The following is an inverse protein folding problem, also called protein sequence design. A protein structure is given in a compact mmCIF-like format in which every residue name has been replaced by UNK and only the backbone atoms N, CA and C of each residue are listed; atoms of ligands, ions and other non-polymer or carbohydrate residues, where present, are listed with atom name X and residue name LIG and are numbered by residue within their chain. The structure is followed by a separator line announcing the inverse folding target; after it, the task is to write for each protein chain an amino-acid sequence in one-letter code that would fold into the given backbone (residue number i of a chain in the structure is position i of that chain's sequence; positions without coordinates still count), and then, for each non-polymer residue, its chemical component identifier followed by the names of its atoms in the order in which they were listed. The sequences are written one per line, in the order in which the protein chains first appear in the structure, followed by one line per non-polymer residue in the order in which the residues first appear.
data_IF_972722244660
#
_entry.id   IF_972722244660
#
_cell.length_a   1.000
_cell.length_b   1.000
_cell.length_c   1.000
_cell.angle_alpha   90.00
_cell.angle_beta   90.00
_cell.angle_gamma   90.00
#
_symmetry.space_group_name_H-M   'P 1'
#
loop_
_entity.id
_entity.type
_entity.pdbx_description
1 polymer ?
#
# COMPACT_ATOMS: atom_id res chain seq x y z
N UNK A 1 -10.66 25.72 61.40
CA UNK A 1 -11.14 25.66 60.67
C UNK A 1 -9.97 25.20 59.54
N UNK A 2 -9.74 24.50 59.34
CA UNK A 2 -8.45 24.40 57.90
C UNK A 2 -9.04 23.69 56.73
N UNK A 3 -9.31 24.69 55.45
CA UNK A 3 -9.59 24.32 54.45
C UNK A 3 -8.93 23.36 53.68
N UNK A 4 -8.80 22.38 52.95
CA UNK A 4 -8.00 21.23 52.15
C UNK A 4 -8.49 21.46 50.72
N UNK A 5 -7.83 21.88 49.76
CA UNK A 5 -7.41 22.06 48.91
C UNK A 5 -6.75 20.34 48.06
N UNK A 6 -7.82 19.70 47.82
CA UNK A 6 -7.38 19.03 46.71
C UNK A 6 -7.43 19.23 45.05
N UNK A 7 -5.55 18.58 45.22
CA UNK A 7 -5.58 18.65 43.72
C UNK A 7 -5.24 17.61 43.47
N UNK A 8 -6.31 17.26 42.12
CA UNK A 8 -6.56 16.29 40.92
C UNK A 8 -5.27 16.27 40.22
N UNK A 9 -4.23 15.51 40.25
CA UNK A 9 -3.23 15.16 39.50
C UNK A 9 -3.70 14.31 38.73
N UNK A 10 -4.27 14.87 37.53
CA UNK A 10 -4.37 14.30 35.97
C UNK A 10 -2.68 13.31 35.76
N UNK A 11 -2.65 12.04 35.92
CA UNK A 11 -1.42 10.95 35.43
C UNK A 11 -1.45 11.01 33.70
N UNK A 12 -0.80 11.72 33.27
CA UNK A 12 -0.37 11.82 32.06
C UNK A 12 0.29 10.65 31.69
N UNK A 13 0.25 9.51 31.75
CA UNK A 13 1.26 8.19 31.26
C UNK A 13 1.00 8.28 30.00
N UNK A 14 1.66 8.31 28.78
CA UNK A 14 1.50 7.90 27.92
C UNK A 14 1.17 6.38 27.80
N UNK A 15 -0.24 6.26 26.62
CA UNK A 15 -0.39 4.86 26.23
C UNK A 15 0.75 3.92 25.36
N UNK A 16 1.84 3.88 25.58
CA UNK A 16 2.14 2.63 24.62
C UNK A 16 1.48 1.65 24.83
N UNK A 17 0.73 1.37 24.12
CA UNK A 17 0.18 0.44 24.09
C UNK A 17 0.88 -0.74 23.32
N UNK A 18 1.07 -2.04 23.66
CA UNK A 18 1.35 -3.20 23.36
C UNK A 18 1.43 -3.50 22.26
N UNK A 19 2.71 -3.50 21.29
CA UNK A 19 2.42 -3.61 19.69
C UNK A 19 2.25 -5.12 19.54
N UNK A 20 1.15 -6.06 19.94
CA UNK A 20 1.10 -7.18 19.51
C UNK A 20 -0.23 -6.91 18.33
N UNK A 21 0.19 -6.70 17.08
CA UNK A 21 -0.69 -6.39 15.81
C UNK A 21 -1.40 -7.13 15.24
N UNK A 22 -1.57 -8.09 15.17
CA UNK A 22 -1.90 -9.06 14.30
C UNK A 22 -3.09 -10.32 14.73
N UNK A 23 -3.58 -10.86 14.09
CA UNK A 23 -4.31 -12.53 14.25
C UNK A 23 -3.13 -13.22 13.74
N UNK A 24 -2.41 -14.19 14.21
CA UNK A 24 -0.75 -14.45 13.44
C UNK A 24 -1.53 -15.14 11.79
N UNK A 25 -1.46 -14.90 11.21
CA UNK A 25 -2.15 -15.17 9.66
C UNK A 25 -1.27 -17.01 9.70
N UNK A 26 -2.65 -18.08 9.33
CA UNK A 26 -2.45 -19.53 9.11
C UNK A 26 -1.19 -19.46 8.30
N UNK A 27 -0.31 -20.63 8.57
CA UNK A 27 0.64 -20.64 7.57
C UNK A 27 0.46 -21.63 6.20
N UNK A 28 1.18 -20.89 5.42
CA UNK A 28 0.36 -20.79 4.00
C UNK A 28 2.04 -21.96 3.65
N UNK A 29 1.22 -23.02 2.93
CA UNK A 29 2.23 -23.91 2.59
C UNK A 29 2.91 -23.36 1.62
N UNK A 30 4.41 -24.43 1.53
CA UNK A 30 5.51 -23.73 0.46
C UNK A 30 4.89 -24.43 -1.07
N UNK A 31 5.17 -23.48 -1.68
CA UNK A 31 4.87 -23.54 -3.23
C UNK A 31 6.23 -24.43 -4.04
N UNK A 32 5.70 -25.78 -4.15
CA UNK A 32 7.20 -26.89 -4.41
C UNK A 32 7.66 -26.20 -5.59
N UNK A 33 8.90 -26.18 -6.08
CA UNK A 33 9.30 -25.34 -7.51
C UNK A 33 9.41 -24.07 -7.79
N UNK A 34 8.12 -23.12 -7.15
CA UNK A 34 8.41 -21.80 -7.29
C UNK A 34 9.78 -21.43 -7.78
N UNK A 35 11.10 -21.45 -7.85
CA UNK A 35 11.59 -20.61 -8.55
C UNK A 35 11.75 -21.37 -10.31
N UNK A 36 11.09 -22.71 -10.32
CA UNK A 36 10.84 -22.65 -11.83
C UNK A 36 9.64 -22.24 -12.45
N UNK A 37 9.05 -21.29 -11.84
CA UNK A 37 7.92 -20.22 -12.27
C UNK A 37 7.92 -18.91 -12.13
N UNK A 38 7.05 -18.60 -12.49
CA UNK A 38 7.32 -16.69 -12.49
C UNK A 38 6.86 -16.35 -11.12
N UNK A 39 7.43 -15.92 -10.39
CA UNK A 39 6.81 -15.06 -8.70
C UNK A 39 6.05 -14.11 -8.79
N UNK A 40 5.42 -13.55 -8.71
CA UNK A 40 4.72 -12.51 -8.45
C UNK A 40 4.71 -11.38 -6.69
N UNK A 41 5.83 -10.57 -6.59
CA UNK A 41 5.79 -9.89 -5.53
C UNK A 41 5.40 -8.49 -5.49
N UNK A 42 4.22 -8.78 -5.16
CA UNK A 42 3.26 -7.37 -4.94
C UNK A 42 3.50 -6.45 -3.63
N UNK A 43 3.55 -5.20 -3.93
CA UNK A 43 3.81 -3.96 -3.18
C UNK A 43 3.35 -2.95 -3.26
N UNK A 44 3.13 -2.46 -2.05
CA UNK A 44 2.02 -1.07 -2.69
C UNK A 44 3.01 0.30 -1.97
N UNK A 45 2.98 1.57 -2.41
CA UNK A 45 3.35 2.19 -1.94
C UNK A 45 3.39 2.59 -0.20
N UNK A 46 5.18 2.63 0.00
CA UNK A 46 5.67 1.99 1.44
C UNK A 46 5.27 1.37 1.71
N UNK A 47 4.82 0.31 1.39
CA UNK A 47 5.20 -1.41 1.90
C UNK A 47 6.40 -1.77 1.79
N UNK A 48 7.44 -1.29 1.54
CA UNK A 48 8.91 -2.39 1.46
C UNK A 48 9.19 -2.25 0.13
N UNK A 49 8.68 -1.95 -0.79
CA UNK A 49 8.89 -2.24 -2.24
C UNK A 49 10.92 -2.43 -2.38
N UNK A 50 11.23 -1.34 -1.82
CA UNK A 50 13.07 -1.09 -1.97
C UNK A 50 13.22 -2.26 -1.56
N UNK A 51 13.43 -2.63 -0.30
CA UNK A 51 13.60 -3.56 0.96
C UNK A 51 13.71 -4.78 -0.19
N UNK A 52 12.54 -5.63 -0.80
CA UNK A 52 12.07 -6.25 -1.59
C UNK A 52 12.97 -6.50 -2.65
N UNK A 53 12.84 -5.24 -3.44
CA UNK A 53 13.72 -5.19 -4.83
C UNK A 53 14.98 -5.46 -4.70
N UNK A 54 16.17 -5.15 -3.61
CA UNK A 54 17.11 -5.13 -3.43
C UNK A 54 17.71 -6.74 -2.75
N UNK A 55 16.39 -7.43 -2.37
CA UNK A 55 16.05 -8.85 -1.40
C UNK A 55 16.42 -9.83 -2.17
N UNK A 56 15.24 -9.48 -2.98
CA UNK A 56 15.04 -10.40 -4.63
C UNK A 56 16.55 -10.70 -5.70
N UNK A 57 16.91 -9.20 -5.66
CA UNK A 57 17.69 -9.10 -6.75
C UNK A 57 19.39 -9.99 -5.84
N UNK A 58 19.53 -10.22 -4.81
CA UNK A 58 20.54 -11.04 -4.52
C UNK A 58 20.14 -12.63 -4.57
N UNK A 59 18.62 -12.81 -4.01
CA UNK A 59 18.26 -14.30 -4.41
C UNK A 59 18.10 -14.88 -5.70
N UNK A 60 17.79 -13.75 -6.69
CA UNK A 60 17.16 -14.11 -8.05
C UNK A 60 19.10 -14.41 -8.41
N UNK A 61 19.96 -13.72 -8.18
CA UNK A 61 21.17 -14.25 -8.62
C UNK A 61 22.11 -15.31 -8.14
N UNK A 62 21.73 -15.42 -6.50
CA UNK A 62 22.20 -16.81 -6.03
C UNK A 62 21.16 -17.71 -6.51
N UNK A 63 19.84 -18.27 -6.93
CA UNK A 63 19.47 -19.21 -7.56
C UNK A 63 19.59 -19.09 -9.12
N UNK A 64 19.93 -18.12 -9.78
CA UNK A 64 19.91 -18.30 -11.28
C UNK A 64 19.06 -18.12 -12.45
N UNK A 65 17.96 -16.76 -11.63
CA UNK A 65 16.89 -16.54 -12.00
C UNK A 65 16.98 -15.52 -12.60
N UNK A 66 15.96 -14.92 -13.45
CA UNK A 66 16.02 -13.19 -14.37
C UNK A 66 14.96 -12.74 -13.14
N UNK A 67 15.40 -11.54 -12.79
CA UNK A 67 14.43 -10.11 -11.88
C UNK A 67 13.83 -9.17 -12.67
N UNK A 68 12.84 -8.86 -12.80
CA UNK A 68 11.93 -8.26 -13.14
C UNK A 68 11.79 -6.68 -12.67
N UNK A 69 11.50 -5.74 -12.75
CA UNK A 69 10.63 -4.86 -11.92
C UNK A 69 9.58 -3.94 -12.81
N UNK A 70 9.08 -3.78 -12.75
CA UNK A 70 7.70 -2.86 -12.82
C UNK A 70 7.44 -1.96 -12.71
N UNK A 71 7.30 -0.85 -13.21
CA UNK A 71 7.32 0.77 -13.22
C UNK A 71 6.28 1.31 -13.78
N UNK A 72 5.44 2.04 -13.16
CA UNK A 72 3.61 2.76 -13.71
C UNK A 72 3.71 3.26 -15.00
N UNK A 73 4.95 3.58 -15.34
CA UNK A 73 5.10 3.72 -17.14
C UNK A 73 5.40 2.50 -18.05
N UNK A 74 5.96 1.17 -17.50
CA UNK A 74 6.53 -0.02 -18.19
C UNK A 74 5.85 -1.23 -17.71
N UNK A 75 4.61 -1.44 -16.78
CA UNK A 75 4.38 -2.56 -16.91
C UNK A 75 3.82 -3.38 -18.25
N UNK A 76 3.76 -3.14 -19.36
CA UNK A 76 3.69 -3.53 -20.56
C UNK A 76 4.38 -4.35 -21.09
N UNK A 77 6.20 -4.19 -20.48
CA UNK A 77 7.66 -4.81 -20.50
C UNK A 77 7.35 -5.93 -19.67
N UNK A 78 8.49 -6.34 -19.05
CA UNK A 78 9.64 -7.19 -18.42
C UNK A 78 8.82 -7.86 -17.82
N UNK A 79 7.72 -7.61 -16.92
CA UNK A 79 7.00 -8.45 -15.88
C UNK A 79 5.47 -9.11 -16.89
N UNK A 80 4.71 -8.31 -17.35
CA UNK A 80 4.34 -9.40 -18.37
C UNK A 80 4.57 -10.17 -19.15
N UNK A 81 5.93 -9.81 -19.82
CA UNK A 81 6.47 -10.91 -20.97
C UNK A 81 6.62 -12.30 -19.79
N UNK A 82 7.23 -11.91 -18.43
CA UNK A 82 7.68 -12.99 -17.65
C UNK A 82 6.56 -14.09 -17.68
N UNK A 83 5.34 -13.51 -17.57
CA UNK A 83 3.98 -14.02 -16.87
C UNK A 83 3.68 -14.62 -18.43
N UNK A 84 3.48 -14.06 -19.35
CA UNK A 84 2.80 -14.47 -20.73
C UNK A 84 3.39 -15.49 -21.33
N UNK A 85 4.87 -15.69 -21.00
CA UNK A 85 5.47 -16.46 -21.57
C UNK A 85 6.17 -17.68 -21.02
N UNK A 86 5.07 -17.57 -19.55
CA UNK A 86 5.56 -18.64 -17.97
C UNK A 86 6.74 -18.89 -17.65
N UNK A 87 7.72 -17.93 -18.41
CA UNK A 87 9.30 -18.45 -18.10
C UNK A 87 9.45 -18.12 -16.29
N UNK A 88 10.58 -18.90 -15.92
CA UNK A 88 11.00 -18.48 -14.17
C UNK A 88 11.66 -17.32 -14.50
N UNK A 89 11.12 -16.55 -12.94
CA UNK A 89 11.72 -15.53 -12.70
C UNK A 89 10.95 -14.97 -11.63
N UNK A 90 11.55 -13.35 -11.40
CA UNK A 90 11.05 -13.25 -10.45
C UNK A 90 10.32 -11.42 -10.72
N UNK A 91 9.15 -11.44 -10.58
CA UNK A 91 8.53 -9.53 -10.62
C UNK A 91 7.92 -9.14 -9.77
N UNK A 92 9.07 -7.90 -9.61
CA UNK A 92 8.31 -6.97 -8.22
C UNK A 92 7.74 -5.79 -9.13
N UNK A 93 6.17 -6.58 -8.49
CA UNK A 93 5.09 -5.00 -8.83
C UNK A 93 5.13 -3.82 -7.91
N UNK A 94 5.19 -2.59 -8.01
CA UNK A 94 4.81 -1.72 -7.47
C UNK A 94 3.56 -1.30 -7.41
N UNK A 95 3.02 -0.83 -6.64
CA UNK A 95 1.17 -0.31 -6.92
C UNK A 95 0.28 -1.35 -7.47
N UNK A 96 0.40 -2.65 -6.57
CA UNK A 96 0.16 -3.94 -7.01
C UNK A 96 -1.67 -3.85 -7.12
N UNK A 97 -2.49 -4.35 -7.96
CA UNK A 97 -4.06 -3.84 -8.10
C UNK A 97 -4.18 -5.47 -8.36
N UNK A 98 -6.08 -5.39 -8.20
CA UNK A 98 -6.66 -6.58 -8.34
C UNK A 98 -6.27 -6.73 -10.11
N UNK A 99 -6.45 -5.30 -10.84
CA UNK A 99 -6.86 -6.21 -11.87
C UNK A 99 -5.03 -6.36 -12.42
N UNK A 100 -4.39 -5.93 -12.48
CA UNK A 100 -2.58 -6.48 -12.56
C UNK A 100 -2.63 -8.06 -12.02
N UNK A 101 -3.82 -8.40 -10.91
CA UNK A 101 -3.90 -9.86 -10.86
C UNK A 101 -4.24 -10.72 -11.55
N UNK A 102 -5.54 -10.13 -11.89
CA UNK A 102 -6.49 -10.86 -12.56
C UNK A 102 -5.63 -11.24 -14.14
N UNK A 103 -4.44 -10.53 -14.66
CA UNK A 103 -3.84 -10.66 -15.59
C UNK A 103 -2.97 -11.94 -15.33
N UNK A 104 -2.30 -11.57 -14.33
CA UNK A 104 -0.93 -12.40 -13.84
C UNK A 104 -1.16 -13.91 -12.93
N UNK A 105 -1.45 -13.63 -12.29
CA UNK A 105 -1.93 -14.32 -11.14
C UNK A 105 -2.47 -15.62 -11.57
N UNK A 106 -2.19 -16.61 -12.45
CA UNK A 106 -3.07 -18.22 -12.22
C UNK A 106 -3.06 -18.82 -10.90
N UNK A 107 -3.87 -19.51 -10.97
CA UNK A 107 -4.25 -20.25 -9.80
C UNK A 107 -2.67 -21.44 -9.79
N UNK A 108 -2.17 -21.25 -8.52
CA UNK A 108 -1.21 -21.87 -7.76
C UNK A 108 0.19 -21.27 -8.02
N UNK A 109 0.11 -19.82 -8.40
CA UNK A 109 1.10 -19.23 -9.16
C UNK A 109 1.77 -18.75 -7.74
N UNK A 110 3.17 -19.12 -7.59
CA UNK A 110 4.00 -17.78 -6.23
C UNK A 110 3.52 -16.60 -6.42
N UNK A 111 2.88 -15.58 -4.92
CA UNK A 111 2.59 -14.59 -4.62
C UNK A 111 3.16 -14.16 -3.62
N UNK A 112 3.89 -13.45 -3.12
CA UNK A 112 4.06 -12.65 -2.12
C UNK A 112 3.62 -11.21 -1.97
N UNK A 113 2.09 -11.05 -1.10
CA UNK A 113 2.15 -9.91 -1.22
C UNK A 113 2.61 -8.91 0.41
N UNK A 114 2.97 -7.94 0.28
CA UNK A 114 3.37 -7.17 1.34
C UNK A 114 2.46 -6.30 1.85
N UNK A 115 1.63 -5.70 2.82
CA UNK A 115 0.79 -5.16 3.14
C UNK A 115 1.22 -4.26 4.48
N UNK A 116 0.75 -3.30 4.71
CA UNK A 116 1.28 -2.39 5.77
C UNK A 116 0.19 -1.52 6.68
N UNK A 117 0.45 -1.11 7.68
CA UNK A 117 -0.91 -0.62 8.47
C UNK A 117 -1.10 0.68 7.65
N UNK A 118 -2.62 1.05 7.57
CA UNK A 118 -2.65 2.33 6.26
C UNK A 118 -2.47 3.32 7.48
N UNK A 119 -2.75 3.29 8.56
CA UNK A 119 -1.80 4.78 9.33
C UNK A 119 -0.32 5.47 9.01
N UNK A 120 0.63 4.12 8.82
CA UNK A 120 1.93 3.99 9.16
C UNK A 120 2.09 4.58 6.94
N UNK A 121 1.27 4.27 6.55
CA UNK A 121 1.23 4.40 5.40
C UNK A 121 1.48 5.82 4.91
N UNK A 122 0.03 6.31 5.51
CA UNK A 122 -0.23 7.74 5.42
C UNK A 122 1.05 8.88 6.11
N UNK A 123 1.67 8.41 7.10
CA UNK A 123 2.36 8.75 7.40
C UNK A 123 3.78 8.92 6.95
N UNK A 124 4.26 7.68 6.70
CA UNK A 124 5.42 7.26 5.93
C UNK A 124 5.56 8.46 4.60
N UNK A 125 4.23 8.11 4.09
CA UNK A 125 4.28 8.63 2.48
C UNK A 125 4.12 10.81 2.45
N UNK A 126 3.62 10.71 3.68
CA UNK A 126 3.78 12.25 3.61
C UNK A 126 5.38 12.69 3.86
N UNK A 127 6.02 11.93 5.28
CA UNK A 127 7.45 12.37 5.32
C UNK A 127 8.96 12.57 4.20
N UNK A 128 8.14 10.95 3.34
CA UNK A 128 8.61 10.89 1.99
C UNK A 128 8.35 12.39 1.30
N UNK A 129 7.38 12.22 0.75
CA UNK A 129 7.07 13.83 -0.05
C UNK A 129 7.63 14.76 0.43
N UNK A 130 7.92 15.08 1.41
CA UNK A 130 7.84 16.15 2.41
C UNK A 130 9.58 16.40 2.10
N UNK A 131 10.70 15.28 2.30
CA UNK A 131 12.17 15.33 2.51
C UNK A 131 12.32 14.41 1.39
N UNK A 132 11.56 13.53 0.28
CA UNK A 132 12.59 13.25 -1.07
C UNK A 132 12.88 13.94 -1.67
N UNK A 133 14.13 13.85 -2.76
CA UNK A 133 14.23 14.23 -3.20
C UNK A 133 14.51 13.31 -4.98
N UNK A 134 13.72 12.69 -5.31
CA UNK A 134 13.44 12.13 -6.63
C UNK A 134 12.89 13.20 -7.25
N UNK A 135 13.38 12.97 -9.04
CA UNK A 135 13.52 14.10 -10.13
C UNK A 135 11.86 14.13 -9.83
N UNK A 136 10.87 13.17 -9.77
CA UNK A 136 9.76 13.37 -10.15
C UNK A 136 8.63 14.21 -9.28
N UNK A 137 9.22 13.96 -7.92
CA UNK A 137 9.02 14.81 -6.57
C UNK A 137 9.25 16.29 -7.21
N UNK A 138 9.57 16.61 -7.98
CA UNK A 138 10.23 17.93 -8.38
C UNK A 138 9.43 18.74 -9.07
N UNK A 139 8.53 18.20 -9.89
CA UNK A 139 7.70 18.08 -11.14
C UNK A 139 6.74 18.96 -10.79
N UNK A 140 6.26 20.27 -11.17
CA UNK A 140 5.24 20.84 -10.79
C UNK A 140 3.90 20.50 -11.11
N UNK A 141 2.90 20.35 -10.25
CA UNK A 141 1.37 19.71 -10.71
C UNK A 141 0.16 20.78 -11.14
N UNK A 142 -0.41 20.49 -12.06
CA UNK A 142 -1.50 21.72 -12.37
C UNK A 142 -2.50 21.98 -11.26
N UNK A 143 -2.67 20.28 -10.48
CA UNK A 143 -3.75 20.66 -9.50
C UNK A 143 -2.98 20.97 -7.93
N UNK A 144 -1.77 21.39 -8.24
CA UNK A 144 -1.19 21.95 -7.10
C UNK A 144 -0.97 23.77 -7.76
N UNK A 145 -1.15 24.34 -8.07
CA UNK A 145 -1.52 25.53 -9.25
C UNK A 145 -0.01 25.83 -9.86
N UNK A 146 0.98 24.96 -9.93
CA UNK A 146 2.47 24.77 -10.36
C UNK A 146 3.20 24.52 -9.80
N UNK A 147 2.37 24.42 -8.32
CA UNK A 147 3.82 24.10 -7.02
C UNK A 147 3.90 22.41 -7.01
N UNK A 148 4.98 21.78 -7.15
CA UNK A 148 5.84 20.82 -6.92
C UNK A 148 5.30 20.13 -5.53
N UNK A 149 4.89 18.99 -5.18
CA UNK A 149 4.38 18.44 -4.13
C UNK A 149 5.37 18.70 -2.70
N UNK A 150 6.38 18.66 -3.06
CA UNK A 150 7.43 19.28 -1.85
C UNK A 150 7.33 20.67 -1.72
N UNK A 151 7.27 21.28 -2.31
CA UNK A 151 6.91 22.82 -2.41
C UNK A 151 4.92 23.45 -1.39
N UNK A 152 4.44 22.12 -1.70
CA UNK A 152 2.71 22.16 -1.44
C UNK A 152 3.07 22.05 0.57
N UNK A 153 3.66 20.80 0.28
CA UNK A 153 4.01 20.37 1.54
C UNK A 153 4.75 20.90 2.60
N UNK A 154 5.75 22.18 2.01
CA UNK A 154 6.73 23.35 3.49
C UNK A 154 5.75 24.35 3.21
N UNK A 155 5.06 24.75 2.70
CA UNK A 155 3.74 25.77 2.92
C UNK A 155 2.26 26.06 3.32
N UNK A 156 2.04 24.08 3.43
CA UNK A 156 1.14 23.67 4.14
C UNK A 156 1.25 23.86 5.51
N UNK A 157 0.45 23.99 6.60
CA UNK A 157 0.18 23.38 7.70
C UNK A 157 0.86 21.63 7.72
N UNK A 158 1.86 21.49 8.79
CA UNK A 158 1.76 20.32 9.25
C UNK A 158 0.11 18.99 8.71
N UNK A 159 -0.62 19.74 9.75
CA UNK A 159 -2.45 19.32 9.38
C UNK A 159 -2.76 18.93 8.33
N UNK A 160 -2.38 19.88 7.69
CA UNK A 160 -3.08 20.21 6.47
C UNK A 160 -2.23 18.80 5.62
N UNK A 161 -0.97 19.04 5.81
CA UNK A 161 -0.33 18.40 4.22
C UNK A 161 -0.20 17.06 4.71
N UNK A 162 -0.25 16.28 5.96
CA UNK A 162 -0.27 14.93 6.38
C UNK A 162 -1.82 14.37 6.19
N UNK A 163 -2.70 15.17 5.91
CA UNK A 163 -4.38 14.74 5.92
C UNK A 163 -4.48 14.89 4.28
N UNK A 164 -4.01 16.25 3.73
CA UNK A 164 -3.70 15.83 1.98
C UNK A 164 -3.09 14.60 1.89
N UNK A 165 -1.87 13.95 1.90
CA UNK A 165 -1.22 12.86 1.76
C UNK A 165 -1.90 11.91 1.87
N UNK A 166 -2.77 11.87 2.99
CA UNK A 166 -3.58 11.00 3.48
C UNK A 166 -4.72 10.64 2.69
N UNK A 167 -5.39 11.26 2.03
CA UNK A 167 -6.22 11.35 1.15
C UNK A 167 -5.87 10.84 0.07
N UNK A 168 -4.82 11.76 -0.95
CA UNK A 168 -3.74 10.97 -1.84
C UNK A 168 -4.03 9.27 -2.10
N UNK A 169 -3.22 9.21 -0.69
CA UNK A 169 -3.42 7.74 -0.97
C UNK A 169 -4.55 6.87 -0.80
N UNK A 170 -5.47 7.25 -0.69
CA UNK A 170 -6.54 6.16 -0.16
C UNK A 170 -7.23 5.43 -1.69
N UNK A 171 -6.82 5.86 -2.67
CA UNK A 171 -6.81 4.91 -3.61
C UNK A 171 -6.17 3.38 -3.56
N UNK A 172 -4.57 3.71 -3.13
CA UNK A 172 -3.74 2.35 -2.93
C UNK A 172 -3.98 2.04 -1.97
N UNK A 173 -4.35 2.54 -0.43
CA UNK A 173 -4.72 1.95 0.81
C UNK A 173 -5.93 0.71 0.25
N UNK A 174 -6.54 1.18 -0.32
CA UNK A 174 -7.73 0.24 -0.68
C UNK A 174 -7.42 -0.87 -1.62
N UNK A 175 -6.94 -0.14 -2.84
CA UNK A 175 -6.25 -1.53 -3.29
C UNK A 175 -5.61 -2.79 -2.82
N UNK A 176 -4.58 -2.32 -1.78
CA UNK A 176 -4.16 -3.24 -0.90
C UNK A 176 -5.48 -4.01 0.01
N UNK A 177 -5.99 -3.49 0.61
CA UNK A 177 -7.36 -4.31 1.06
C UNK A 177 -7.85 -5.47 0.19
N UNK A 178 -8.33 -4.74 -1.14
CA UNK A 178 -8.98 -5.44 -2.17
C UNK A 178 -7.84 -6.82 -2.84
N UNK A 179 -6.60 -6.40 -2.96
CA UNK A 179 -5.45 -7.17 -2.87
C UNK A 179 -5.63 -8.20 -2.15
N UNK A 180 -5.40 -7.86 -0.66
CA UNK A 180 -5.06 -9.13 0.20
C UNK A 180 -6.58 -10.10 0.42
N UNK A 181 -7.76 -8.96 0.26
CA UNK A 181 -8.90 -9.95 0.10
C UNK A 181 -8.89 -11.09 -0.82
N UNK A 182 -8.29 -10.94 -2.30
CA UNK A 182 -9.09 -11.28 -3.48
C UNK A 182 -7.73 -12.53 -3.08
N UNK A 183 -6.59 -12.59 -2.51
CA UNK A 183 -5.27 -13.09 -2.60
C UNK A 183 -5.68 -14.14 -1.03
N UNK A 184 -5.87 -14.27 -0.41
CA UNK A 184 -6.48 -14.51 1.16
C UNK A 184 -6.52 -16.51 0.81
N UNK A 185 -7.57 -16.48 -0.07
CA UNK A 185 -7.85 -18.21 -0.24
C UNK A 185 -7.47 -18.53 -1.68
N UNK A 186 -5.99 -18.24 -2.30
CA UNK A 186 -5.30 -18.65 -3.47
C UNK A 186 -3.65 -18.88 -3.00
N UNK A 187 -3.30 -19.06 -1.62
CA UNK A 187 -2.25 -19.68 -0.77
C UNK A 187 -1.12 -18.48 -1.46
N UNK A 188 -1.83 -17.39 -1.59
CA UNK A 188 -0.34 -16.02 -1.14
C UNK A 188 0.00 -16.04 -0.18
N UNK A 189 1.37 -15.70 0.33
CA UNK A 189 1.47 -15.38 1.29
C UNK A 189 1.65 -14.05 1.36
N UNK A 190 1.12 -13.51 2.79
CA UNK A 190 0.83 -12.30 2.86
C UNK A 190 1.99 -11.60 4.22
N UNK A 191 2.60 -10.65 4.22
CA UNK A 191 3.21 -10.57 5.01
C UNK A 191 2.81 -9.35 5.36
N UNK A 192 3.24 -8.67 7.13
CA UNK A 192 2.90 -7.49 7.46
C UNK A 192 4.32 -6.61 7.29
N UNK A 193 4.06 -5.77 7.05
CA UNK A 193 6.00 -4.82 6.58
C UNK A 193 6.38 -4.66 8.40
N UNK A 194 5.53 -4.41 9.08
CA UNK A 194 5.69 -4.32 10.32
C UNK A 194 6.54 -5.70 10.75
N UNK A 195 6.10 -6.89 10.41
CA UNK A 195 6.92 -8.20 10.73
C UNK A 195 8.50 -7.83 10.83
N UNK A 196 8.70 -7.33 9.55
CA UNK A 196 10.17 -6.94 9.25
C UNK A 196 10.67 -6.43 10.73
N UNK A 197 10.49 -5.51 11.41
CA UNK A 197 11.24 -4.77 12.80
C UNK A 197 11.81 -6.03 13.96
N UNK A 198 10.68 -6.57 14.22
CA UNK A 198 11.00 -7.29 15.67
C UNK A 198 11.38 -8.96 15.10
N UNK A 199 11.75 -9.09 13.69
CA UNK A 199 12.35 -10.40 13.46
C UNK A 199 12.07 -10.20 11.62
N UNK A 200 13.33 -9.47 11.30
CA UNK A 200 13.83 -9.89 10.00
C UNK A 200 13.66 -11.25 9.47
N UNK A 201 14.83 -12.27 10.04
CA UNK A 201 15.09 -13.46 10.05
C UNK A 201 14.23 -14.45 9.87
N UNK A 202 13.35 -14.29 10.70
CA UNK A 202 11.77 -15.05 10.91
C UNK A 202 10.98 -14.64 9.30
N UNK A 203 11.21 -13.37 9.28
CA UNK A 203 10.48 -12.76 8.36
C UNK A 203 11.12 -13.75 6.72
N UNK A 204 12.29 -13.31 7.07
CA UNK A 204 12.53 -14.01 5.61
C UNK A 204 12.65 -14.95 5.17
N UNK A 205 12.93 -15.98 6.28
CA UNK A 205 12.83 -16.95 6.53
C UNK A 205 11.19 -17.73 5.88
N UNK A 206 10.11 -17.05 6.15
CA UNK A 206 8.87 -17.18 5.62
C UNK A 206 9.00 -17.35 4.34
N UNK A 207 9.43 -15.73 3.68
CA UNK A 207 9.71 -15.93 2.43
C UNK A 207 10.30 -16.96 1.45
N UNK A 208 11.46 -17.43 1.92
CA UNK A 208 12.60 -18.24 1.21
C UNK A 208 12.12 -19.52 1.31
N UNK A 209 11.17 -20.05 2.55
CA UNK A 209 10.75 -21.49 2.90
C UNK A 209 9.57 -21.51 1.57
N UNK A 210 8.41 -20.29 1.96
CA UNK A 210 7.29 -20.33 0.74
C UNK A 210 7.47 -20.29 -0.53
N UNK A 211 8.95 -20.18 -0.97
CA UNK A 211 9.00 -20.19 -2.44
C UNK A 211 10.04 -21.32 -2.77
N UNK A 212 10.01 -22.58 -1.50
CA UNK A 212 10.69 -23.59 -1.89
C UNK A 212 12.19 -23.45 -1.84
N UNK A 213 12.64 -22.68 -1.27
CA UNK A 213 14.55 -22.36 -1.30
C UNK A 213 15.33 -23.42 -1.28
N UNK A 214 14.61 -24.56 -0.37
CA UNK A 214 15.13 -25.77 0.41
C UNK A 214 16.56 -25.46 1.24
N UNK A 215 17.35 -25.95 0.90
CA UNK A 215 19.00 -26.23 1.31
C UNK A 215 19.56 -24.61 1.45
N UNK A 216 19.15 -23.95 0.50
CA UNK A 216 19.11 -22.24 0.19
C UNK A 216 18.73 -21.49 1.72
N UNK A 217 17.72 -21.45 2.35
CA UNK A 217 16.85 -20.42 2.86
C UNK A 217 18.39 -20.08 4.06
N UNK A 218 18.90 -20.91 4.79
CA UNK A 218 20.11 -20.03 5.49
C UNK A 218 20.56 -19.20 4.90
N UNK A 219 21.39 -19.27 3.93
CA UNK A 219 22.21 -18.65 3.03
C UNK A 219 21.53 -17.13 2.26
N UNK A 220 20.24 -17.28 1.72
CA UNK A 220 19.55 -16.13 1.28
C UNK A 220 18.81 -15.07 2.65
N UNK A 221 18.45 -15.64 3.89
CA UNK A 221 17.97 -15.13 4.75
C UNK A 221 19.73 -14.25 5.87
N UNK A 222 20.82 -15.06 5.08
CA UNK A 222 22.07 -14.15 5.63
C UNK A 222 22.49 -13.24 5.00
N UNK A 223 22.09 -13.46 3.84
CA UNK A 223 22.29 -11.83 2.78
C UNK A 223 21.35 -11.03 2.60
N UNK A 224 20.37 -11.54 3.10
CA UNK A 224 18.97 -10.68 3.29
C UNK A 224 19.53 -9.79 4.49
N UNK A 225 20.06 -10.11 5.44
CA UNK A 225 20.26 -9.28 6.37
C UNK A 225 21.00 -8.17 6.49
N UNK A 226 21.53 -7.81 4.85
CA UNK A 226 22.43 -6.71 4.87
C UNK A 226 21.29 -4.91 5.03
N UNK A 227 20.19 -5.68 4.77
CA UNK A 227 18.91 -4.69 4.79
C UNK A 227 18.59 -4.82 5.81
N UNK A 228 18.62 -5.13 6.86
CA UNK A 228 17.88 -5.23 8.97
C UNK A 228 18.43 -3.95 8.58
N UNK A 229 17.30 -2.80 8.49
CA UNK A 229 17.73 -1.49 9.56
C UNK A 229 18.39 -1.76 11.05
N UNK A 230 18.17 -2.08 11.58
CA UNK A 230 18.01 -2.95 13.29
C UNK A 230 19.71 -3.13 13.29
N UNK A 231 20.17 -3.70 12.26
CA UNK A 231 21.53 -3.99 12.29
C UNK A 231 22.09 -3.00 11.50
N UNK A 232 22.02 -2.54 10.73
CA UNK A 232 22.68 -1.60 9.64
C UNK A 232 22.11 0.16 9.70
N UNK A 233 23.02 0.99 10.05
CA UNK A 233 22.55 2.40 9.42
C UNK A 233 22.11 2.00 8.18
N UNK A 234 21.17 2.60 8.09
CA UNK A 234 20.63 3.03 6.77
C UNK A 234 21.85 3.90 5.59
N UNK A 235 22.51 3.25 4.68
CA UNK A 235 23.04 3.74 4.05
C UNK A 235 22.65 4.10 2.92
N UNK A 236 21.48 4.64 2.85
CA UNK A 236 20.78 5.41 2.36
C UNK A 236 19.00 5.76 2.96
N UNK A 237 19.36 6.70 4.06
CA UNK A 237 19.02 7.50 5.48
C UNK A 237 17.60 8.29 4.63
N UNK A 238 17.52 8.25 3.61
CA UNK A 238 16.30 9.30 2.94
C UNK A 238 15.19 8.58 2.01
N UNK A 239 14.96 6.91 2.87
CA UNK A 239 13.82 6.70 2.91
C UNK A 239 13.40 6.03 4.23
N UNK A 240 14.26 6.29 5.30
CA UNK A 240 13.87 6.45 6.55
C UNK A 240 13.43 6.98 7.48
N UNK A 241 12.33 7.20 7.99
CA UNK A 241 12.08 8.36 9.15
C UNK A 241 11.91 8.06 10.45
N UNK A 242 12.59 8.93 10.83
CA UNK A 242 12.88 8.69 12.36
C UNK A 242 11.30 8.77 13.38
N UNK A 243 11.29 7.94 14.01
CA UNK A 243 10.16 7.14 14.91
C UNK A 243 9.45 8.04 15.83
N UNK A 244 10.42 9.14 16.04
CA UNK A 244 9.77 10.62 16.97
C UNK A 244 8.33 10.97 16.21
N UNK A 245 9.39 11.44 15.02
CA UNK A 245 8.73 12.37 14.17
C UNK A 245 7.56 12.08 13.57
N UNK A 246 6.96 10.40 13.76
CA UNK A 246 5.79 10.37 13.34
C UNK A 246 4.39 10.05 14.36
N UNK A 247 4.69 10.36 15.44
CA UNK A 247 3.34 9.98 16.50
C UNK A 247 2.29 11.70 16.64
N UNK A 248 3.20 12.58 16.18
CA UNK A 248 2.14 13.72 15.92
C UNK A 248 1.48 13.76 14.83
N UNK A 249 1.59 13.30 13.71
CA UNK A 249 1.13 12.75 12.81
C UNK A 249 0.40 12.03 12.77
N UNK A 250 0.21 10.83 13.21
CA UNK A 250 -1.37 9.74 13.90
C UNK A 250 -1.90 10.44 14.24
N UNK A 251 -1.84 11.51 15.83
CA UNK A 251 -2.53 12.15 16.23
C UNK A 251 -3.19 13.18 15.82
N UNK A 252 -2.90 13.60 14.43
CA UNK A 252 -3.46 14.62 13.54
C UNK A 252 -4.60 13.95 12.59
N UNK A 253 -4.29 12.56 12.14
CA UNK A 253 -4.68 11.70 11.19
C UNK A 253 -6.27 11.11 12.12
N UNK A 254 -5.59 10.61 13.48
CA UNK A 254 -6.94 10.12 13.53
C UNK A 254 -8.27 11.19 14.52
N UNK A 255 -7.59 12.66 14.61
CA UNK A 255 -8.39 13.45 15.21
C UNK A 255 -9.40 13.99 14.08
N UNK A 256 -9.59 13.84 12.90
CA UNK A 256 -9.98 13.67 11.80
C UNK A 256 -11.13 12.86 11.93
N UNK A 257 -12.63 12.91 12.32
CA UNK A 257 -13.88 11.36 12.46
C UNK A 257 -13.50 10.94 11.22
N UNK A 258 -13.07 11.50 9.90
CA UNK A 258 -13.79 10.83 8.90
C UNK A 258 -12.26 9.72 8.24
N UNK A 259 -10.87 10.59 8.58
CA UNK A 259 -10.02 9.67 8.55
C UNK A 259 -10.15 8.65 9.30
N UNK A 260 -9.67 9.11 10.36
CA UNK A 260 -10.11 7.88 11.60
C UNK A 260 -10.96 6.33 11.01
N UNK A 261 -12.47 6.94 10.83
CA UNK A 261 -13.53 5.85 10.20
C UNK A 261 -12.47 5.20 9.16
N UNK A 262 -12.24 5.83 7.69
CA UNK A 262 -11.80 5.24 6.96
C UNK A 262 -10.42 4.23 6.86
N UNK A 263 -9.52 4.55 7.84
CA UNK A 263 -7.93 3.90 8.59
C UNK A 263 -8.54 2.73 9.18
N UNK A 264 -9.43 2.98 10.19
CA UNK A 264 -9.48 1.85 11.21
C UNK A 264 -10.35 1.08 10.16
N UNK A 265 -11.56 1.17 9.33
CA UNK A 265 -12.30 0.38 8.50
C UNK A 265 -10.83 -0.36 7.49
N UNK A 266 -9.99 0.00 7.33
CA UNK A 266 -8.90 -0.49 6.23
C UNK A 266 -8.16 -1.07 7.36
N UNK A 267 -7.91 -0.62 8.39
CA UNK A 267 -7.08 -1.59 9.17
C UNK A 267 -8.00 -3.41 9.65
N UNK A 268 -9.03 -3.15 9.80
CA UNK A 268 -9.81 -4.50 10.00
C UNK A 268 -9.84 -5.35 8.69
N UNK A 269 -9.84 -4.55 7.36
CA UNK A 269 -9.73 -5.50 6.40
C UNK A 269 -8.41 -6.07 5.82
N UNK A 270 -7.32 -5.20 6.23
CA UNK A 270 -5.89 -5.80 6.79
C UNK A 270 -5.92 -6.62 7.31
N UNK A 271 -6.53 -7.07 8.60
CA UNK A 271 -5.85 -7.81 10.28
C UNK A 271 -5.49 -7.13 10.62
N UNK A 272 -5.21 -5.48 11.30
CA UNK A 272 -4.43 -4.79 11.47
C UNK A 272 -5.48 -4.31 12.31
N UNK A 273 -6.44 -4.68 13.28
CA UNK A 273 -7.11 -4.42 14.15
C UNK A 273 -8.40 -5.75 14.64
N UNK A 274 -8.47 -6.18 15.61
CA UNK A 274 -9.89 -6.81 15.78
C UNK A 274 -10.95 -6.76 16.52
N UNK A 275 -11.39 -5.03 16.18
CA UNK A 275 -12.58 -4.80 16.10
C UNK A 275 -13.87 -4.84 14.89
N UNK A 276 -14.55 -4.92 14.98
CA UNK A 276 -15.80 -5.52 13.96
C UNK A 276 -15.40 -4.80 12.77
N UNK A 277 -15.39 -5.17 11.96
CA UNK A 277 -15.20 -4.59 10.73
C UNK A 277 -16.61 -3.61 9.97
N UNK A 278 -16.58 -2.33 9.98
CA UNK A 278 -17.61 -1.56 9.81
C UNK A 278 -18.24 -2.08 9.02
N UNK A 279 -19.97 -1.99 8.50
CA UNK A 279 -20.20 -2.75 7.33
C UNK A 279 -20.25 -2.02 6.13
N UNK A 280 -19.68 -2.88 4.91
CA UNK A 280 -19.26 -2.34 3.67
C UNK A 280 -20.20 -0.85 3.55
N UNK A 281 -21.11 -0.99 3.26
CA UNK A 281 -22.09 -0.14 3.02
C UNK A 281 -21.25 1.51 3.75
N UNK A 282 -21.37 1.31 4.79
CA UNK A 282 -20.50 2.70 5.74
C UNK A 282 -19.39 3.14 5.55
N UNK A 283 -18.14 1.90 5.47
CA UNK A 283 -16.88 2.28 4.44
C UNK A 283 -17.29 3.29 3.18
N UNK A 284 -17.97 2.36 2.20
CA UNK A 284 -18.01 2.71 0.83
C UNK A 284 -18.38 4.49 0.87
N UNK A 285 -19.08 4.81 2.07
CA UNK A 285 -20.27 6.08 1.69
C UNK A 285 -19.20 6.87 2.71
N UNK A 286 -18.31 6.45 3.43
CA UNK A 286 -17.45 7.76 4.13
C UNK A 286 -15.85 7.28 3.14
N UNK A 287 -15.31 6.78 2.06
CA UNK A 287 -14.83 6.69 0.99
C UNK A 287 -15.47 8.17 -0.08
N UNK A 288 -16.86 7.74 -0.07
CA UNK A 288 -17.10 8.94 -0.87
C UNK A 288 -17.75 9.83 -0.92
N UNK A 289 -17.76 10.24 0.29
CA UNK A 289 -16.83 11.33 1.25
C UNK A 289 -15.97 12.14 1.29
N UNK A 290 -15.41 11.31 1.45
CA UNK A 290 -13.84 11.82 1.21
C UNK A 290 -12.81 11.97 -0.06
N UNK A 291 -13.84 11.21 -1.13
CA UNK A 291 -13.29 11.53 -2.39
C UNK A 291 -13.70 12.93 -2.50
N UNK A 292 -15.17 13.55 -2.29
CA UNK A 292 -15.84 14.40 -2.60
C UNK A 292 -15.20 16.10 -1.87
N UNK A 293 -14.23 15.55 -0.30
CA UNK A 293 -13.83 16.75 -0.24
C UNK A 293 -12.67 17.02 -1.10
N UNK A 294 -11.95 16.40 -1.97
CA UNK A 294 -10.46 16.06 -2.55
C UNK A 294 -11.00 16.61 -4.06
N UNK A 295 -10.33 17.83 -4.73
CA UNK A 295 -10.20 17.60 -6.03
C UNK A 295 -9.85 16.85 -6.76
N UNK A 296 -8.57 15.69 -5.94
CA UNK A 296 -8.16 15.00 -6.64
C UNK A 296 -8.95 14.06 -7.24
N UNK A 297 -8.55 13.22 -8.53
CA UNK A 297 -9.01 12.73 -9.44
C UNK A 297 -9.20 11.36 -9.12
N UNK A 298 -9.92 10.48 -8.45
CA UNK A 298 -10.24 9.21 -8.15
C UNK A 298 -10.46 8.35 -8.97
N UNK A 299 -10.07 7.25 -9.85
CA UNK A 299 -10.75 6.40 -10.16
C UNK A 299 -11.46 5.43 -9.26
N UNK A 300 -12.44 5.90 -9.45
CA UNK A 300 -13.61 5.22 -8.68
C UNK A 300 -14.01 3.63 -8.34
N UNK A 301 -14.15 3.17 -6.78
CA UNK A 301 -14.88 2.26 -6.47
C UNK A 301 -15.75 2.05 -5.74
N UNK A 302 -16.93 1.42 -6.55
CA UNK A 302 -18.04 0.60 -5.08
C UNK A 302 -18.01 -0.51 -5.78
N UNK A 303 -18.81 -1.18 -4.91
CA UNK A 303 -18.67 -2.75 -5.45
C UNK A 303 -20.23 -3.25 -6.34
N UNK A 304 -21.07 -2.56 -6.39
CA UNK A 304 -22.42 -2.19 -7.12
C UNK A 304 -22.43 -1.56 -8.70
N UNK A 305 -21.40 -0.97 -8.64
CA UNK A 305 -21.75 -0.37 -10.37
C UNK A 305 -20.86 0.41 -10.30
N UNK A 306 -19.94 0.82 -12.18
CA UNK A 306 -18.95 1.76 -12.65
C UNK A 306 -19.54 3.48 -12.36
N UNK A 307 -19.03 4.36 -12.04
CA UNK A 307 -18.88 5.70 -12.33
C UNK A 307 -17.94 6.24 -12.87
N UNK A 308 -18.12 6.92 -14.00
CA UNK A 308 -16.58 7.45 -15.12
C UNK A 308 -17.14 8.67 -14.23
N UNK A 309 -15.85 9.45 -13.96
CA UNK A 309 -15.38 10.76 -14.35
C UNK A 309 -16.04 11.58 -14.95
N UNK A 310 -17.26 12.63 -14.70
CA UNK A 310 -17.95 13.89 -15.29
C UNK A 310 -18.68 14.40 -14.47
N UNK A 311 -18.82 15.67 -14.53
CA UNK A 311 -19.41 16.53 -13.52
C UNK A 311 -20.68 15.93 -13.37
N UNK A 312 -21.31 15.73 -11.84
CA UNK A 312 -22.43 15.27 -10.98
C UNK A 312 -23.76 15.72 -11.80
N UNK A 313 -24.08 15.48 -13.09
CA UNK A 313 -25.72 15.44 -13.94
C UNK A 313 -26.00 14.00 -12.70
N UNK A 314 -26.67 14.12 -11.61
CA UNK A 314 -27.23 12.81 -11.32
C UNK A 314 -27.84 11.69 -12.05
N UNK A 315 -26.96 10.65 -12.13
CA UNK A 315 -27.49 9.37 -12.60
C UNK A 315 -28.50 8.48 -11.48
N UNK A 316 -29.17 7.46 -12.35
CA UNK A 316 -30.53 7.16 -11.31
C UNK A 316 -30.74 5.59 -10.19
N UNK A 317 -29.08 5.02 -10.49
CA UNK A 317 -29.17 3.87 -9.76
C UNK A 317 -28.96 4.21 -8.32
N UNK A 318 -28.92 5.08 -7.70
CA UNK A 318 -29.46 5.68 -5.97
C UNK A 318 -30.67 6.25 -5.96
N UNK A 319 -31.17 4.79 -6.48
CA UNK A 319 -33.06 5.26 -5.47
C UNK A 319 -33.87 6.45 -6.21
N UNK A 320 -34.15 6.59 -7.35
CA UNK A 320 -35.25 7.52 -7.41
C UNK A 320 -36.04 7.04 -8.84
N UNK A 321 -37.32 6.89 -8.90
CA UNK A 321 -38.07 6.30 -10.07
C UNK A 321 -38.01 6.96 -11.22
N UNK A 322 -38.09 5.93 -11.73
CA UNK A 322 -38.62 6.33 -13.61
C UNK A 322 -38.46 7.76 -14.27
N UNK A 323 -37.26 7.68 -15.04
CA UNK A 323 -37.47 8.32 -16.28
C UNK A 323 -36.48 7.66 -17.44
N UNK A 324 -37.79 7.40 -18.39
CA UNK A 324 -36.95 6.55 -19.69
C UNK A 324 -35.96 7.32 -20.76
N UNK A 325 -35.24 7.17 -21.13
CA UNK A 325 -34.41 7.25 -22.60
C UNK A 325 -33.26 8.56 -22.66
N UNK A 326 -32.61 7.30 -23.35
CA UNK A 326 -31.54 8.19 -24.15
C UNK A 326 -29.96 7.29 -24.50
N UNK A 327 -29.91 6.88 -25.38
CA UNK A 327 -28.54 5.79 -25.96
C UNK A 327 -27.83 6.88 -26.76
N UNK A 328 -26.76 6.75 -26.37
CA UNK A 328 -25.58 7.57 -27.26
C UNK A 328 -23.97 6.14 -26.77
N UNK A 329 -23.59 6.11 -28.36
CA UNK A 329 -21.91 5.27 -28.60
C UNK A 329 -21.36 6.10 -28.31
N UNK A 330 -20.06 5.32 -28.06
CA UNK A 330 -19.23 6.34 -27.60
C UNK A 330 -17.80 6.21 -28.24
N UNK A 331 -17.29 6.34 -29.45
CA UNK A 331 -16.04 6.30 -30.46
C UNK A 331 -14.85 6.76 -29.61
N UNK A 332 -13.76 5.81 -29.88
CA UNK A 332 -12.44 5.65 -29.10
C UNK A 332 -11.62 6.03 -30.16
N UNK A 333 -10.88 7.00 -29.81
CA UNK A 333 -10.14 7.87 -31.25
C UNK A 333 -8.50 7.60 -30.24
N UNK A 334 -7.72 7.15 -31.37
CA UNK A 334 -6.44 6.77 -31.08
C UNK A 334 -5.77 8.12 -30.78
N UNK A 335 -4.89 8.16 -29.64
CA UNK A 335 -3.76 9.37 -29.64
C UNK A 335 -2.00 8.93 -29.75
N UNK A 336 -1.77 8.89 -31.15
CA UNK A 336 -0.87 8.87 -31.22
C UNK A 336 0.40 10.00 -31.07
N UNK A 337 1.35 10.15 -30.30
CA UNK A 337 2.03 11.18 -30.26
C UNK A 337 3.49 11.12 -30.69
N UNK A 338 4.16 12.00 -32.10
CA UNK A 338 4.73 12.30 -33.11
C UNK A 338 6.30 12.34 -32.16
N UNK A 339 7.40 11.27 -32.13
CA UNK A 339 8.62 11.08 -32.10
C UNK A 339 9.63 12.77 -32.29
N UNK A 340 10.23 13.70 -31.96
CA UNK A 340 11.29 14.55 -32.43
C UNK A 340 12.33 14.74 -31.74
#
# INVERSE_FOLDING_TARGET
MHAAVLACAASTQPLALPLTWHAPLEPVPPVLGAWNASILVGTHHKTGTVLLAKVFRLASKLIGVPRSKANKTSTAGACAQLFESHAAGVCIEEHTSVLTLRHWLSPGAPFIHVVRDPLEMCVSAYLYHLHGAEPWLLLPHAELRGKTLQQFYRDASQADGVRFECTRMMSELVDEALVRNATARRGALTLYFEDFTPDFDGTMRRIFEYLDSREKVGQLVTLASEYDLTRHSAHDERHVSAADAKQPLRDILFSDPLLREVITGLRVLLGYSNETAPQRSVLCENLRKLCATTHVGFITWCPNGRVLLGKLQSFPECGEANVRGASHQVVLTNYTKPIT
#
